data_IF_759430321527
#
_entry.id   IF_759430321527
#
_cell.length_a   1.000
_cell.length_b   1.000
_cell.length_c   1.000
_cell.angle_alpha   90.00
_cell.angle_beta   90.00
_cell.angle_gamma   90.00
#
_symmetry.space_group_name_H-M   'P 1'
#
loop_
_entity.id
_entity.type
_entity.pdbx_description
1 polymer ?
#
# COMPACT_ATOMS: atom_id res chain seq x y z
N UNK A 1 3.12 62.61 46.54
CA UNK A 1 3.59 63.11 45.40
C UNK A 1 2.65 62.95 44.21
N UNK A 2 2.95 63.59 43.20
CA UNK A 2 2.39 63.60 41.96
C UNK A 2 1.29 62.51 41.06
N UNK A 3 0.47 63.35 40.91
CA UNK A 3 -0.46 62.55 40.13
C UNK A 3 -0.35 62.90 38.10
N UNK A 4 -0.57 62.17 37.16
CA UNK A 4 -0.80 62.98 35.91
C UNK A 4 -0.99 61.27 35.04
N UNK A 5 -1.26 60.90 33.96
CA UNK A 5 -2.36 62.05 33.57
C UNK A 5 -2.71 62.82 32.16
N UNK A 6 -3.10 62.80 31.32
CA UNK A 6 -3.78 63.53 29.61
C UNK A 6 -2.02 63.38 28.66
N UNK A 7 -2.75 63.71 27.57
CA UNK A 7 -3.65 64.05 26.96
C UNK A 7 -3.77 63.18 25.63
N UNK A 8 -4.44 63.08 24.75
CA UNK A 8 -5.45 63.52 23.81
C UNK A 8 -4.56 63.90 22.44
N UNK A 9 -5.57 63.21 20.82
CA UNK A 9 -6.66 63.93 20.46
C UNK A 9 -7.21 63.44 19.18
N UNK A 10 -8.68 62.88 19.19
CA UNK A 10 -9.15 62.96 17.95
C UNK A 10 -8.98 62.02 16.62
N UNK A 11 -10.16 61.64 15.87
CA UNK A 11 -11.00 62.00 15.30
C UNK A 11 -12.60 60.86 15.70
N UNK A 12 -13.48 61.40 15.31
CA UNK A 12 -14.73 60.26 15.14
C UNK A 12 -15.28 60.78 14.19
N UNK A 13 -16.48 59.15 13.59
CA UNK A 13 -17.64 59.19 12.80
C UNK A 13 -17.16 59.82 11.10
N UNK A 14 -17.68 59.20 10.44
CA UNK A 14 -18.67 58.52 9.69
C UNK A 14 -19.37 57.71 9.06
N UNK A 15 -20.76 57.29 8.87
CA UNK A 15 -21.01 56.98 7.45
C UNK A 15 -21.39 55.74 7.42
N UNK A 16 -22.38 54.82 7.53
CA UNK A 16 -23.41 54.15 6.78
C UNK A 16 -23.16 52.47 6.26
N UNK A 17 -23.52 51.87 7.32
CA UNK A 17 -24.24 50.54 6.36
C UNK A 17 -24.99 50.40 5.46
N UNK A 18 -25.04 49.32 4.58
CA UNK A 18 -25.87 49.45 3.55
C UNK A 18 -26.21 47.73 3.49
N UNK A 19 -27.66 47.18 3.14
CA UNK A 19 -28.14 46.02 3.10
C UNK A 19 -29.02 45.82 2.05
N UNK A 20 -28.75 44.34 1.50
CA UNK A 20 -30.01 43.73 0.67
C UNK A 20 -29.96 44.45 -0.68
N UNK A 21 -29.92 43.58 -1.95
CA UNK A 21 -31.24 43.16 -2.77
C UNK A 21 -30.94 41.69 -3.46
N UNK A 22 -31.52 41.09 -2.75
CA UNK A 22 -33.21 40.26 -3.48
C UNK A 22 -32.78 41.01 -5.05
N UNK A 23 -33.03 39.10 -5.28
CA UNK A 23 -33.93 39.32 -6.44
C UNK A 23 -35.04 37.85 -6.61
N UNK A 24 -36.41 38.44 -6.87
CA UNK A 24 -37.56 37.84 -6.64
C UNK A 24 -37.68 36.96 -7.52
N UNK A 25 -38.22 35.76 -7.10
CA UNK A 25 -39.12 35.01 -8.89
C UNK A 25 -40.13 34.40 -7.42
N UNK A 26 -41.31 34.88 -7.47
CA UNK A 26 -42.63 34.39 -7.04
C UNK A 26 -44.17 34.28 -7.94
N UNK A 27 -44.64 33.59 -8.12
CA UNK A 27 -46.19 33.26 -8.44
C UNK A 27 -46.39 31.65 -8.51
N UNK A 28 -46.64 30.68 -7.38
CA UNK A 28 -48.13 30.94 -7.26
C UNK A 28 -48.65 29.73 -7.70
N UNK A 29 -49.30 28.75 -6.67
CA UNK A 29 -50.06 27.86 -6.92
C UNK A 29 -51.33 27.06 -7.64
N UNK A 30 -51.21 26.09 -8.43
CA UNK A 30 -52.47 25.93 -8.20
C UNK A 30 -52.09 23.88 -8.32
N UNK A 31 -53.60 23.22 -7.34
CA UNK A 31 -53.51 22.44 -6.62
C UNK A 31 -53.81 21.06 -7.86
N UNK A 32 -53.76 19.74 -7.66
CA UNK A 32 -54.79 18.89 -7.88
C UNK A 32 -54.93 17.89 -8.35
N UNK A 33 -54.66 16.62 -7.94
CA UNK A 33 -54.74 15.10 -8.70
C UNK A 33 -54.21 14.59 -9.93
N UNK A 34 -53.62 13.57 -9.16
CA UNK A 34 -53.50 11.74 -10.13
C UNK A 34 -53.21 11.30 -8.95
N UNK A 35 -53.78 9.85 -9.41
CA UNK A 35 -52.84 8.66 -8.61
C UNK A 35 -51.69 7.91 -9.22
N UNK A 36 -51.23 7.45 -8.71
CA UNK A 36 -50.29 6.06 -9.28
C UNK A 36 -51.39 4.69 -8.99
N UNK A 37 -51.45 3.87 -10.38
CA UNK A 37 -51.87 2.33 -9.72
C UNK A 37 -50.44 1.86 -9.47
N UNK A 38 -50.82 0.37 -9.06
CA UNK A 38 -49.91 -0.40 -8.44
C UNK A 38 -49.30 -1.83 -9.72
N UNK A 39 -48.74 -2.34 -9.27
CA UNK A 39 -47.76 -3.76 -9.66
C UNK A 39 -48.75 -4.76 -9.57
N UNK A 40 -49.23 -6.11 -10.51
CA UNK A 40 -49.97 -7.23 -9.93
C UNK A 40 -48.80 -8.06 -9.93
N UNK A 41 -49.26 -9.87 -9.43
CA UNK A 41 -48.61 -11.00 -9.22
C UNK A 41 -49.64 -11.79 -8.53
N UNK A 42 -49.85 -13.03 -9.21
CA UNK A 42 -49.29 -13.82 -10.62
C UNK A 42 -50.76 -14.73 -10.46
N UNK A 43 -50.76 -15.69 -11.50
CA UNK A 43 -51.19 -17.23 -11.86
C UNK A 43 -52.25 -17.37 -13.28
N UNK A 44 -51.98 -18.46 -13.81
CA UNK A 44 -52.62 -19.15 -14.16
C UNK A 44 -53.32 -18.93 -15.36
N UNK A 45 -53.79 -19.16 -16.49
CA UNK A 45 -54.08 -20.51 -17.42
C UNK A 45 -53.30 -20.75 -18.68
N UNK A 46 -54.21 -21.52 -19.00
CA UNK A 46 -54.12 -22.43 -20.72
C UNK A 46 -54.87 -21.58 -22.25
N UNK A 47 -54.32 -20.96 -22.72
CA UNK A 47 -55.21 -21.51 -24.42
C UNK A 47 -54.34 -21.96 -25.45
N UNK A 48 -54.49 -22.53 -26.27
CA UNK A 48 -53.75 -23.20 -27.25
C UNK A 48 -54.20 -22.63 -28.83
N UNK A 49 -53.16 -22.74 -29.62
CA UNK A 49 -53.19 -22.52 -30.82
C UNK A 49 -52.34 -23.46 -31.77
N UNK A 50 -53.04 -24.24 -32.32
CA UNK A 50 -52.27 -24.79 -33.38
C UNK A 50 -52.38 -24.72 -34.82
N UNK A 51 -51.16 -24.80 -35.42
CA UNK A 51 -51.16 -24.57 -36.57
C UNK A 51 -50.41 -25.82 -37.32
N UNK A 52 -50.84 -26.53 -38.15
CA UNK A 52 -50.51 -27.64 -38.51
C UNK A 52 -49.86 -27.54 -40.15
N UNK A 53 -48.19 -27.84 -40.51
CA UNK A 53 -47.91 -27.91 -41.56
C UNK A 53 -46.81 -28.48 -42.07
N UNK A 54 -46.98 -30.16 -41.88
CA UNK A 54 -45.66 -30.73 -42.61
C UNK A 54 -45.28 -30.41 -43.79
N UNK A 55 -44.04 -30.70 -43.63
CA UNK A 55 -43.37 -31.54 -44.70
C UNK A 55 -41.86 -31.16 -45.24
N UNK A 56 -41.07 -31.83 -45.13
CA UNK A 56 -39.62 -31.75 -45.42
C UNK A 56 -38.54 -30.86 -44.40
N UNK A 57 -37.84 -31.50 -44.65
CA UNK A 57 -36.35 -31.49 -43.94
C UNK A 57 -35.37 -31.04 -45.13
N UNK A 58 -34.12 -30.19 -44.87
CA UNK A 58 -32.55 -30.95 -44.12
C UNK A 58 -32.33 -30.35 -43.15
N UNK A 59 -31.05 -31.19 -42.75
CA UNK A 59 -30.67 -31.17 -41.60
C UNK A 59 -29.62 -30.20 -41.52
N UNK A 60 -29.58 -29.44 -40.32
CA UNK A 60 -28.77 -28.91 -39.88
C UNK A 60 -28.24 -28.95 -38.22
N UNK A 61 -27.35 -29.83 -38.39
CA UNK A 61 -26.76 -30.15 -37.54
C UNK A 61 -26.14 -28.64 -35.98
N UNK A 62 -26.72 -28.59 -35.11
CA UNK A 62 -26.00 -27.94 -34.07
C UNK A 62 -25.42 -28.92 -33.53
N UNK A 63 -23.97 -28.21 -33.61
CA UNK A 63 -22.40 -28.54 -32.89
C UNK A 63 -22.77 -28.08 -31.17
N UNK A 64 -23.35 -29.34 -31.03
CA UNK A 64 -23.28 -29.13 -29.71
C UNK A 64 -21.76 -29.27 -29.01
N UNK A 65 -21.20 -28.32 -27.99
CA UNK A 65 -19.90 -27.94 -27.63
C UNK A 65 -19.62 -28.81 -26.66
N UNK A 66 -19.44 -30.53 -27.32
CA UNK A 66 -18.45 -31.58 -26.49
C UNK A 66 -17.34 -31.17 -25.66
N UNK A 67 -16.81 -30.55 -24.24
CA UNK A 67 -15.95 -31.12 -23.51
C UNK A 67 -14.72 -32.45 -23.73
N UNK A 68 -13.76 -31.80 -24.28
CA UNK A 68 -12.96 -32.84 -24.95
C UNK A 68 -11.86 -33.29 -23.51
N UNK A 69 -12.58 -34.23 -22.60
CA UNK A 69 -12.12 -35.20 -21.77
C UNK A 69 -11.06 -36.54 -22.16
N UNK A 70 -10.31 -36.00 -23.08
CA UNK A 70 -9.09 -37.21 -22.97
C UNK A 70 -8.13 -36.47 -23.47
N UNK A 71 -6.92 -35.88 -22.01
CA UNK A 71 -5.16 -35.68 -22.58
C UNK A 71 -5.03 -36.71 -22.67
N UNK A 72 -4.43 -37.44 -24.01
CA UNK A 72 -3.64 -38.38 -23.66
C UNK A 72 -1.99 -37.91 -22.88
N UNK A 73 -1.22 -39.18 -22.43
CA UNK A 73 -0.27 -38.98 -21.78
C UNK A 73 1.12 -38.08 -22.67
N UNK A 74 1.26 -37.22 -22.29
CA UNK A 74 2.41 -36.80 -23.17
C UNK A 74 3.43 -38.06 -22.87
N UNK A 75 4.53 -38.35 -23.67
CA UNK A 75 5.66 -38.94 -23.69
C UNK A 75 6.57 -38.39 -22.32
N UNK A 76 7.32 -38.95 -21.81
CA UNK A 76 8.39 -38.70 -20.78
C UNK A 76 9.31 -38.10 -21.37
N UNK A 77 9.52 -36.47 -21.50
CA UNK A 77 10.79 -36.14 -22.10
C UNK A 77 12.03 -36.58 -21.06
N UNK A 78 12.94 -37.49 -21.43
CA UNK A 78 14.41 -37.89 -20.40
C UNK A 78 14.70 -36.48 -20.64
N UNK A 79 14.87 -36.27 -19.15
CA UNK A 79 15.64 -34.99 -18.79
C UNK A 79 17.04 -34.97 -19.31
N UNK A 80 16.93 -34.21 -20.48
CA UNK A 80 18.44 -33.33 -20.68
C UNK A 80 18.64 -32.69 -19.84
N UNK A 81 20.16 -32.58 -19.25
CA UNK A 81 20.32 -31.73 -18.71
C UNK A 81 20.81 -30.20 -19.38
N UNK A 82 19.89 -29.75 -18.92
CA UNK A 82 19.79 -28.16 -18.53
C UNK A 82 21.44 -27.84 -18.35
N UNK A 83 22.44 -27.60 -19.12
CA UNK A 83 23.27 -26.62 -18.60
C UNK A 83 22.73 -25.28 -18.28
N UNK A 84 22.03 -24.80 -17.20
CA UNK A 84 21.34 -24.05 -16.85
C UNK A 84 22.44 -23.00 -16.28
N UNK A 85 22.91 -22.19 -17.22
CA UNK A 85 24.01 -20.93 -16.68
C UNK A 85 23.83 -21.02 -14.78
N UNK A 86 24.61 -20.75 -14.05
CA UNK A 86 24.57 -20.51 -12.56
C UNK A 86 23.94 -19.26 -11.91
N UNK A 87 22.82 -19.78 -10.90
CA UNK A 87 21.88 -18.41 -11.17
C UNK A 87 23.06 -17.11 -10.35
N UNK A 88 23.35 -16.17 -11.11
CA UNK A 88 24.08 -15.06 -10.74
C UNK A 88 24.18 -14.57 -8.80
N UNK A 89 22.40 -14.73 -8.64
CA UNK A 89 22.44 -14.37 -7.58
C UNK A 89 22.04 -15.55 -6.43
N UNK A 90 22.66 -16.91 -6.33
CA UNK A 90 22.26 -17.88 -5.66
C UNK A 90 22.97 -17.98 -4.36
N UNK A 91 23.78 -16.72 -4.16
CA UNK A 91 24.39 -16.31 -2.56
C UNK A 91 23.46 -15.47 -2.01
N UNK A 92 22.17 -14.66 -2.73
CA UNK A 92 21.30 -14.44 -2.43
C UNK A 92 19.73 -14.63 -1.71
N UNK A 93 19.40 -15.83 -2.06
CA UNK A 93 18.52 -17.16 -1.77
C UNK A 93 18.30 -17.16 -0.46
N UNK A 94 16.91 -17.75 -0.36
CA UNK A 94 16.57 -18.20 1.02
C UNK A 94 16.93 -18.71 1.86
N UNK A 95 17.78 -18.48 3.04
CA UNK A 95 17.87 -19.40 4.23
C UNK A 95 17.10 -18.98 5.33
N UNK A 96 16.66 -20.14 5.74
CA UNK A 96 15.74 -20.52 6.97
C UNK A 96 16.17 -20.75 8.13
N UNK A 97 16.78 -20.05 8.90
CA UNK A 97 18.31 -20.17 9.69
C UNK A 97 16.70 -20.64 11.46
N UNK A 98 17.48 -21.29 12.05
CA UNK A 98 16.58 -21.24 13.69
C UNK A 98 17.02 -20.56 14.34
N UNK A 99 17.43 -19.47 14.23
CA UNK A 99 17.68 -18.26 15.10
C UNK A 99 16.63 -17.55 15.96
N UNK A 100 16.94 -17.33 16.84
CA UNK A 100 15.92 -16.51 17.89
C UNK A 100 16.13 -15.26 18.13
N UNK A 101 15.77 -13.86 18.07
CA UNK A 101 15.70 -12.47 18.32
C UNK A 101 15.07 -12.71 19.22
N UNK A 102 15.26 -11.51 20.34
CA UNK A 102 15.02 -10.92 21.76
C UNK A 102 13.54 -10.18 20.61
N UNK A 103 12.85 -9.58 21.42
CA UNK A 103 11.79 -8.62 21.66
C UNK A 103 12.58 -7.04 20.82
N UNK A 104 11.76 -6.14 19.93
CA UNK A 104 12.44 -5.33 19.67
C UNK A 104 12.62 -4.29 20.80
N UNK A 105 13.56 -3.43 21.18
CA UNK A 105 13.72 -2.42 21.99
C UNK A 105 13.48 -0.96 21.33
N UNK A 106 13.04 -0.24 22.06
CA UNK A 106 12.69 1.18 21.60
C UNK A 106 14.12 1.70 21.07
N UNK A 107 14.19 2.28 19.84
CA UNK A 107 15.07 3.89 19.79
C UNK A 107 14.99 4.88 18.84
N UNK A 108 15.64 5.78 19.64
CA UNK A 108 15.38 7.45 18.87
C UNK A 108 15.97 6.78 16.84
N UNK A 109 14.64 7.48 16.42
CA UNK A 109 14.76 7.77 15.38
C UNK A 109 14.99 8.89 14.88
N UNK A 110 16.01 9.48 14.20
CA UNK A 110 16.47 10.86 12.86
C UNK A 110 16.38 10.26 12.04
N UNK A 111 14.97 10.81 11.54
CA UNK A 111 14.67 11.00 10.07
C UNK A 111 15.39 11.68 9.20
N UNK A 112 16.37 11.29 8.08
CA UNK A 112 16.77 11.79 7.04
C UNK A 112 15.86 12.97 6.32
N UNK A 113 14.50 12.88 6.24
CA UNK A 113 14.31 13.95 5.61
C UNK A 113 13.80 15.49 6.26
N UNK A 114 14.04 15.12 7.77
CA UNK A 114 14.24 16.84 8.65
C UNK A 114 15.57 17.09 8.24
N UNK A 115 16.60 16.17 7.81
CA UNK A 115 17.77 17.08 7.47
C UNK A 115 17.80 17.85 6.24
N UNK A 116 16.99 16.78 5.58
CA UNK A 116 17.16 17.09 3.91
C UNK A 116 16.73 18.84 4.15
N UNK A 117 15.33 18.94 5.24
CA UNK A 117 14.73 20.41 5.16
C UNK A 117 15.81 21.78 5.28
N UNK A 118 16.76 21.10 5.70
CA UNK A 118 17.64 22.49 5.59
C UNK A 118 18.72 22.76 4.67
N UNK A 119 18.44 21.87 3.83
CA UNK A 119 19.81 21.77 2.41
C UNK A 119 19.15 23.28 1.40
N UNK A 120 19.90 23.96 0.83
CA UNK A 120 19.30 25.13 -0.14
C UNK A 120 18.45 24.51 -1.21
N UNK A 121 18.68 23.37 -1.89
CA UNK A 121 18.35 22.93 -2.61
C UNK A 121 17.51 21.13 -2.00
N UNK A 122 16.66 21.30 -1.26
CA UNK A 122 16.14 20.01 -1.33
C UNK A 122 15.91 18.61 -1.85
N UNK A 123 16.57 18.97 -3.40
CA UNK A 123 15.84 18.72 -4.31
C UNK A 123 17.20 17.86 -5.46
N UNK A 124 18.41 18.70 -4.80
CA UNK A 124 19.49 18.74 -6.06
C UNK A 124 19.86 17.08 -6.37
N UNK A 125 19.86 16.23 -5.99
CA UNK A 125 19.25 14.65 -5.82
C UNK A 125 19.01 14.53 -7.35
N UNK A 126 18.08 15.61 -8.18
CA UNK A 126 17.58 14.89 -9.00
C UNK A 126 18.40 16.54 -10.16
N UNK A 127 18.92 16.54 -10.15
CA UNK A 127 19.56 18.02 -10.76
C UNK A 127 20.09 17.44 -12.17
N UNK A 128 20.65 16.30 -12.18
CA UNK A 128 21.33 15.48 -13.37
C UNK A 128 20.28 14.05 -13.99
N UNK A 129 18.94 14.40 -13.24
CA UNK A 129 17.99 13.36 -14.19
C UNK A 129 17.54 13.90 -15.62
N UNK A 130 17.65 12.59 -16.42
CA UNK A 130 17.10 12.76 -17.68
C UNK A 130 15.35 12.65 -18.01
N UNK A 131 14.72 12.18 -16.28
CA UNK A 131 13.33 11.94 -16.99
C UNK A 131 12.59 12.32 -15.63
N UNK A 132 11.59 13.23 -15.22
CA UNK A 132 11.12 12.68 -13.68
C UNK A 132 9.55 12.94 -14.46
N UNK A 133 8.83 12.35 -14.00
CA UNK A 133 7.52 11.59 -14.33
C UNK A 133 6.49 11.17 -13.34
N UNK A 134 5.68 12.38 -13.03
CA UNK A 134 4.42 11.82 -11.74
C UNK A 134 3.70 10.37 -12.15
N UNK A 135 3.77 9.46 -11.78
CA UNK A 135 3.35 8.02 -11.64
C UNK A 135 1.62 8.62 -11.61
N UNK A 136 0.89 9.06 -10.89
CA UNK A 136 -0.20 9.51 -10.67
C UNK A 136 0.17 11.45 -9.61
N UNK A 137 -0.91 12.17 -9.85
CA UNK A 137 -0.92 13.56 -9.18
C UNK A 137 -0.38 12.89 -8.18
N UNK A 138 -1.22 11.88 -7.08
CA UNK A 138 -0.91 11.96 -5.25
C UNK A 138 -0.37 11.06 -4.64
N UNK A 139 0.25 10.18 -5.90
CA UNK A 139 1.36 9.04 -5.76
C UNK A 139 2.70 8.60 -6.43
N UNK A 140 3.54 8.49 -6.67
CA UNK A 140 4.48 7.90 -7.45
C UNK A 140 5.27 8.98 -8.25
N UNK A 141 6.24 8.82 -8.61
CA UNK A 141 7.19 9.52 -8.83
C UNK A 141 8.45 8.40 -9.61
N UNK A 142 8.14 8.47 -11.38
CA UNK A 142 9.41 7.64 -11.80
C UNK A 142 10.60 8.70 -12.40
N UNK A 143 11.74 8.37 -12.12
CA UNK A 143 12.97 8.63 -12.47
C UNK A 143 14.06 8.20 -13.06
N UNK A 144 14.57 9.10 -14.08
CA UNK A 144 15.58 8.21 -15.09
C UNK A 144 17.30 9.09 -15.13
N UNK A 145 18.04 8.69 -15.49
CA UNK A 145 19.24 9.81 -14.74
C UNK A 145 19.62 9.78 -13.83
N UNK A 146 19.20 9.17 -12.59
CA UNK A 146 19.93 9.07 -11.24
C UNK A 146 20.61 8.00 -11.26
N UNK A 147 21.39 7.95 -10.78
CA UNK A 147 22.15 6.66 -10.40
C UNK A 147 22.30 6.62 -8.36
N UNK A 148 21.07 5.54 -7.70
CA UNK A 148 21.40 5.58 -6.88
C UNK A 148 22.52 5.02 -5.89
N UNK A 149 23.06 4.28 -6.61
CA UNK A 149 24.89 4.43 -5.96
C UNK A 149 25.48 5.33 -5.87
N UNK A 150 25.21 6.21 -6.05
CA UNK A 150 26.23 7.58 -6.13
C UNK A 150 25.85 8.86 -5.40
N UNK A 151 24.79 8.52 -5.47
CA UNK A 151 24.18 9.60 -3.90
C UNK A 151 25.04 9.56 -2.30
N UNK A 152 25.66 10.92 -2.39
CA UNK A 152 26.28 10.74 -1.27
C UNK A 152 25.43 10.75 0.14
N UNK A 153 25.44 11.30 1.09
CA UNK A 153 24.90 11.54 2.66
C UNK A 153 23.98 12.97 2.78
N UNK A 154 23.89 13.39 1.37
CA UNK A 154 22.90 14.80 1.19
C UNK A 154 21.68 14.50 0.11
N UNK A 155 22.39 13.79 -0.89
CA UNK A 155 21.50 13.22 -2.11
C UNK A 155 20.56 12.19 -1.01
N UNK A 156 20.92 11.21 -0.04
CA UNK A 156 19.87 10.56 0.46
C UNK A 156 18.95 11.32 1.49
N UNK A 157 19.54 11.71 1.62
CA UNK A 157 18.36 12.86 2.93
C UNK A 157 17.42 13.44 1.50
N UNK A 158 17.79 14.17 0.98
CA UNK A 158 17.19 14.43 0.07
C UNK A 158 15.60 13.43 -0.52
N UNK A 159 16.37 12.45 -0.97
CA UNK A 159 15.56 11.51 -1.46
C UNK A 159 14.80 10.69 -1.00
N UNK A 160 15.22 10.93 0.55
CA UNK A 160 13.82 10.58 1.86
C UNK A 160 12.79 11.53 2.12
N UNK A 161 13.58 12.88 1.51
CA UNK A 161 12.14 14.06 1.59
C UNK A 161 11.21 13.74 0.44
N UNK A 162 11.93 13.42 -0.33
CA UNK A 162 11.46 13.45 -1.79
C UNK A 162 10.07 12.02 -1.87
N UNK A 163 10.87 10.69 -1.15
CA UNK A 163 9.84 9.54 -0.96
C UNK A 163 8.63 9.98 0.21
N UNK A 164 9.05 10.76 1.10
CA UNK A 164 7.96 11.32 2.52
C UNK A 164 7.13 12.10 1.56
N UNK A 165 7.47 12.90 0.13
CA UNK A 165 6.29 14.08 -0.19
C UNK A 165 5.66 12.52 -1.12
N UNK A 166 6.44 12.31 -1.77
CA UNK A 166 5.45 11.45 -3.53
C UNK A 166 4.91 10.11 -2.57
N UNK A 167 5.42 9.46 -1.66
CA UNK A 167 4.69 7.93 -0.75
C UNK A 167 5.84 7.60 -1.72
N UNK A 168 5.78 7.05 -3.01
CA UNK A 168 6.15 6.13 -3.74
C UNK A 168 7.59 6.70 -4.81
N UNK A 169 8.64 6.40 -5.42
CA UNK A 169 9.54 6.86 -6.29
C UNK A 169 10.20 5.41 -6.96
N UNK A 170 10.27 5.52 -8.05
CA UNK A 170 10.81 4.44 -9.07
C UNK A 170 12.18 5.07 -9.57
N UNK A 171 13.02 4.32 -9.51
CA UNK A 171 14.05 4.72 -10.51
C UNK A 171 14.62 3.23 -10.82
N UNK A 172 14.83 3.71 -12.51
CA UNK A 172 15.32 2.74 -13.73
C UNK A 172 16.86 2.63 -13.95
N UNK A 173 16.98 1.67 -14.60
CA UNK A 173 18.49 1.39 -15.08
C UNK A 173 19.89 1.46 -13.69
N UNK A 174 18.90 0.86 -13.03
CA UNK A 174 20.01 1.34 -11.37
C UNK A 174 20.92 -0.28 -11.80
N UNK A 175 21.28 -0.98 -12.48
CA UNK A 175 22.06 -1.78 -12.38
C UNK A 175 23.76 -1.59 -11.54
N UNK A 176 24.05 -0.64 -11.72
CA UNK A 176 25.06 -0.95 -10.62
C UNK A 176 25.09 -0.58 -9.16
N UNK A 177 24.15 -0.51 -8.46
CA UNK A 177 23.12 -0.47 -7.46
C UNK A 177 23.41 -1.93 -7.05
N UNK A 178 22.43 -2.82 -7.85
CA UNK A 178 22.15 -4.42 -8.04
C UNK A 178 23.71 -5.17 -7.91
N UNK A 179 24.40 -4.66 -8.16
CA UNK A 179 25.61 -5.42 -8.09
C UNK A 179 27.22 -4.80 -7.52
N UNK A 180 26.62 -3.44 -6.55
CA UNK A 180 27.36 -3.08 -5.00
C UNK A 180 27.32 -4.29 -4.36
N UNK A 181 26.33 -5.13 -4.44
CA UNK A 181 26.20 -6.33 -3.28
C UNK A 181 25.57 -6.33 -2.14
N UNK A 182 25.73 -6.83 -1.15
CA UNK A 182 24.79 -7.15 0.29
C UNK A 182 25.84 -6.17 1.36
N UNK A 183 26.88 -5.78 1.49
CA UNK A 183 27.34 -5.17 2.50
C UNK A 183 26.73 -3.44 2.12
N UNK A 184 27.05 -3.23 0.56
CA UNK A 184 26.64 -1.63 0.44
C UNK A 184 24.87 -1.68 0.93
N UNK A 185 24.18 -2.90 0.47
CA UNK A 185 23.03 -2.76 1.12
C UNK A 185 22.55 -2.73 2.28
N UNK A 186 23.40 -2.90 3.15
CA UNK A 186 23.35 -2.80 4.41
C UNK A 186 23.71 -0.73 5.16
N UNK A 187 25.18 -0.84 4.52
CA UNK A 187 25.18 0.44 4.79
C UNK A 187 23.76 1.33 3.65
N UNK A 188 23.32 1.35 3.04
CA UNK A 188 22.18 2.34 1.94
C UNK A 188 21.55 2.31 3.15
N UNK A 189 20.73 1.15 3.95
CA UNK A 189 19.81 1.00 4.72
C UNK A 189 20.23 1.75 6.42
N UNK A 190 21.69 1.33 6.42
CA UNK A 190 22.08 2.22 7.73
C UNK A 190 21.43 4.17 8.07
N UNK A 191 21.56 3.91 6.47
CA UNK A 191 21.51 5.83 6.35
C UNK A 191 19.99 6.26 6.92
N UNK A 192 19.20 5.01 6.40
CA UNK A 192 17.37 5.93 6.90
C UNK A 192 17.07 5.25 8.20
N UNK A 193 17.61 4.54 8.58
CA UNK A 193 17.61 3.81 9.87
C UNK A 193 18.07 2.61 10.88
N UNK A 194 17.42 1.81 11.97
CA UNK A 194 17.85 0.80 12.07
C UNK A 194 17.33 -0.09 11.45
N UNK A 195 18.08 -0.93 10.56
CA UNK A 195 18.07 -2.00 9.73
C UNK A 195 17.10 -3.06 10.67
N UNK A 196 15.82 -3.41 9.83
CA UNK A 196 14.66 -4.50 10.48
C UNK A 196 15.42 -5.93 10.27
N UNK A 197 15.35 -6.59 11.17
CA UNK A 197 14.97 -8.32 11.39
C UNK A 197 13.92 -8.70 10.72
N UNK A 198 13.44 -9.09 10.19
CA UNK A 198 12.06 -9.73 9.55
C UNK A 198 11.43 -11.13 10.45
N UNK A 199 10.55 -11.29 11.37
CA UNK A 199 10.11 -12.22 12.47
C UNK A 199 10.19 -13.53 11.71
N UNK A 200 9.66 -13.52 10.22
CA UNK A 200 8.99 -14.87 9.85
C UNK A 200 9.10 -15.58 8.08
N UNK A 201 10.14 -14.34 7.45
CA UNK A 201 10.91 -14.61 6.51
C UNK A 201 12.12 -15.50 6.19
N UNK A 202 12.50 -15.76 5.32
CA UNK A 202 13.45 -16.32 4.58
C UNK A 202 14.29 -15.13 4.27
N UNK A 203 16.22 -15.21 4.57
CA UNK A 203 17.11 -13.89 4.63
C UNK A 203 18.14 -14.80 3.66
N UNK A 204 18.97 -13.94 3.34
CA UNK A 204 20.13 -14.38 2.69
C UNK A 204 21.19 -14.77 4.10
N UNK A 205 21.65 -16.15 3.80
CA UNK A 205 22.76 -16.84 4.72
C UNK A 205 23.60 -15.37 4.90
N UNK A 206 24.01 -15.30 6.15
CA UNK A 206 24.68 -13.65 6.83
C UNK A 206 24.28 -12.89 6.75
N UNK A 207 23.33 -12.53 6.41
CA UNK A 207 22.13 -11.25 6.14
C UNK A 207 20.69 -11.40 6.95
N UNK A 208 20.38 -11.36 8.57
CA UNK A 208 19.06 -11.51 8.66
C UNK A 208 18.73 -10.08 7.98
N UNK A 209 19.32 -8.90 7.84
CA UNK A 209 18.52 -7.68 7.98
C UNK A 209 18.01 -7.69 6.73
N UNK A 210 17.74 -8.75 5.51
CA UNK A 210 17.66 -8.55 4.22
C UNK A 210 15.68 -9.47 3.84
N UNK A 211 14.89 -8.59 4.08
CA UNK A 211 13.53 -9.49 3.65
C UNK A 211 13.31 -9.50 2.10
N UNK A 212 13.09 -11.40 1.84
CA UNK A 212 13.29 -11.55 0.66
C UNK A 212 12.25 -12.12 0.14
N UNK A 213 11.46 -11.70 -0.89
CA UNK A 213 10.47 -12.07 -1.84
C UNK A 213 10.87 -12.98 -2.82
N UNK A 214 10.42 -14.48 -2.57
CA UNK A 214 11.63 -15.14 -3.44
C UNK A 214 10.03 -15.98 -3.35
N UNK A 215 9.94 -16.88 -4.92
CA UNK A 215 8.86 -17.62 -5.59
C UNK A 215 9.81 -18.89 -6.66
N UNK A 216 9.81 -20.10 -6.52
CA UNK A 216 10.61 -20.13 -7.75
C UNK A 216 9.78 -20.98 -8.70
N UNK A 217 10.32 -21.30 -9.79
CA UNK A 217 9.88 -22.32 -10.81
C UNK A 217 9.50 -23.53 -10.17
N UNK A 218 10.41 -24.32 -9.42
CA UNK A 218 10.56 -25.45 -9.12
C UNK A 218 9.43 -26.11 -8.00
N UNK A 219 9.21 -25.18 -6.91
CA UNK A 219 8.37 -24.92 -5.57
C UNK A 219 7.62 -23.51 -5.20
N UNK A 220 6.17 -23.88 -5.31
CA UNK A 220 5.61 -22.84 -4.82
C UNK A 220 5.07 -22.99 -2.77
N UNK A 221 5.42 -21.97 -2.61
CA UNK A 221 4.89 -22.16 -0.88
C UNK A 221 3.54 -21.56 -0.74
N UNK A 222 3.15 -20.92 -1.68
CA UNK A 222 1.66 -19.78 -1.35
C UNK A 222 0.64 -20.72 -2.07
N UNK A 223 -0.66 -21.03 -1.10
CA UNK A 223 -1.68 -22.14 -0.94
C UNK A 223 -2.39 -20.73 -1.15
N UNK A 224 -2.34 -19.57 -0.94
CA UNK A 224 -3.00 -17.89 -0.38
C UNK A 224 -4.35 -17.70 -1.75
N UNK A 225 -4.12 -18.28 -2.90
CA UNK A 225 -5.24 -18.26 -3.83
C UNK A 225 -5.87 -19.08 -4.45
N UNK A 226 -5.90 -20.23 -4.14
CA UNK A 226 -6.41 -21.79 -4.16
C UNK A 226 -7.77 -21.68 -3.44
N UNK A 227 -7.85 -20.90 -2.42
CA UNK A 227 -9.31 -20.78 -1.86
C UNK A 227 -9.84 -19.36 -2.11
N UNK A 228 -9.32 -18.18 -2.86
CA UNK A 228 -9.14 -16.96 -3.22
C UNK A 228 -9.35 -16.48 -4.78
N UNK A 229 -10.66 -16.12 -4.37
CA UNK A 229 -10.76 -15.17 -6.33
C UNK A 229 -10.09 -13.82 -6.47
N UNK A 230 -8.94 -13.47 -5.74
CA UNK A 230 -7.99 -12.87 -5.61
C UNK A 230 -6.40 -12.93 -4.75
N UNK A 231 -5.52 -12.59 -5.42
CA UNK A 231 -4.17 -12.07 -5.00
C UNK A 231 -4.03 -10.72 -3.80
N UNK A 232 -5.03 -9.46 -4.04
CA UNK A 232 -4.59 -8.29 -3.32
C UNK A 232 -4.99 -8.62 -1.94
N UNK A 233 -3.66 -7.76 -1.20
CA UNK A 233 -3.45 -7.73 -0.06
C UNK A 233 -3.33 -6.44 0.03
N UNK A 234 -4.05 -5.49 0.90
CA UNK A 234 -3.21 -4.10 0.59
C UNK A 234 -3.02 -4.00 2.15
N UNK A 235 -1.69 -3.75 2.75
CA UNK A 235 -0.65 -3.65 3.85
C UNK A 235 0.04 -2.09 4.30
N UNK A 236 0.14 -1.99 5.38
CA UNK A 236 1.61 -1.07 5.50
C UNK A 236 2.43 -2.01 6.17
N UNK A 237 3.97 -2.42 5.84
CA UNK A 237 4.59 -3.83 6.32
C UNK A 237 4.67 -3.14 8.15
N UNK A 238 4.65 -4.36 8.45
CA UNK A 238 5.00 -4.64 10.13
C UNK A 238 4.38 -4.12 11.00
N UNK A 239 2.92 -3.20 10.10
CA UNK A 239 2.59 -1.85 11.39
C UNK A 239 1.97 -2.72 12.55
N UNK A 240 1.75 -3.69 13.26
CA UNK A 240 1.73 -4.52 14.15
C UNK A 240 3.04 -4.30 15.16
N UNK A 241 4.48 -3.81 14.81
CA UNK A 241 5.42 -3.91 15.41
C UNK A 241 5.19 -2.26 16.48
N UNK A 242 6.09 -1.63 17.38
CA UNK A 242 5.96 -0.54 18.41
C UNK A 242 6.51 0.71 17.67
N UNK A 243 7.41 0.45 16.58
CA UNK A 243 8.34 1.24 15.41
C UNK A 243 8.40 0.22 14.21
N UNK A 244 7.50 0.53 13.43
CA UNK A 244 7.56 -0.23 12.18
C UNK A 244 8.21 0.33 10.86
N UNK A 245 8.67 -0.22 10.07
CA UNK A 245 9.92 0.25 9.07
C UNK A 245 9.02 1.55 8.35
N UNK A 246 10.12 2.44 7.76
CA UNK A 246 9.21 3.73 7.49
C UNK A 246 9.77 3.63 5.65
N UNK A 247 10.81 4.54 5.11
CA UNK A 247 11.39 4.13 4.21
C UNK A 247 11.88 2.75 3.57
N UNK A 248 11.43 2.03 2.76
CA UNK A 248 11.76 1.22 2.42
C UNK A 248 12.35 1.18 0.73
N UNK A 249 12.98 0.33 0.57
CA UNK A 249 13.74 -0.18 -0.93
C UNK A 249 13.61 -1.34 -1.17
N UNK A 250 13.17 -1.43 -2.62
CA UNK A 250 13.30 -3.15 -2.97
C UNK A 250 13.56 -2.88 -4.41
N UNK A 251 13.94 -4.43 -4.82
CA UNK A 251 14.17 -4.37 -6.17
C UNK A 251 14.35 -5.98 -6.47
N UNK A 252 13.95 -6.35 -8.14
CA UNK A 252 14.07 -8.03 -8.19
C UNK A 252 15.25 -7.75 -9.05
N UNK A 253 15.87 -8.99 -7.94
CA UNK A 253 17.37 -10.04 -8.55
C UNK A 253 16.63 -11.16 -9.82
N UNK A 254 15.56 -11.18 -9.93
CA UNK A 254 15.02 -11.74 -10.64
C UNK A 254 13.45 -11.50 -11.07
N UNK A 255 12.56 -11.43 -12.55
CA UNK A 255 11.40 -11.25 -12.29
C UNK A 255 11.20 -11.77 -13.35
N UNK A 256 9.56 -12.53 -13.76
CA UNK A 256 9.18 -12.63 -14.82
C UNK A 256 8.97 -11.07 -16.16
N UNK A 257 8.42 -11.78 -17.13
CA UNK A 257 8.78 -10.64 -18.26
C UNK A 257 7.29 -10.30 -18.29
N UNK A 258 6.30 -10.84 -18.08
CA UNK A 258 5.26 -10.17 -17.71
C UNK A 258 4.40 -10.99 -16.22
N UNK A 259 3.58 -9.85 -15.47
CA UNK A 259 3.45 -10.19 -14.06
C UNK A 259 4.00 -9.93 -12.87
N UNK A 260 3.57 -10.06 -11.45
CA UNK A 260 4.18 -9.72 -10.57
C UNK A 260 4.58 -8.21 -9.92
N UNK A 261 4.00 -7.50 -10.75
CA UNK A 261 3.67 -6.27 -10.47
C UNK A 261 3.41 -5.52 -8.85
N UNK A 262 3.47 -4.72 -8.37
CA UNK A 262 3.45 -4.11 -6.92
C UNK A 262 2.07 -2.76 -7.32
N UNK A 263 1.55 -2.69 -6.55
CA UNK A 263 0.05 -2.07 -6.40
C UNK A 263 0.75 -1.31 -5.01
N UNK A 264 0.41 0.16 -4.96
CA UNK A 264 0.31 0.80 -4.23
C UNK A 264 -0.82 1.84 -4.10
N UNK A 265 -1.07 2.44 -2.88
CA UNK A 265 -2.11 3.51 -2.41
C UNK A 265 -1.68 4.00 -1.56
N UNK A 266 -2.03 5.79 -1.65
CA UNK A 266 -1.81 6.90 -1.23
C UNK A 266 -2.94 6.91 -0.04
N UNK A 267 -2.53 6.80 1.71
CA UNK A 267 -3.10 6.77 2.73
C UNK A 267 -3.75 7.85 3.37
N UNK A 268 -2.82 9.42 2.52
CA UNK A 268 -2.62 10.84 2.62
C UNK A 268 -4.28 10.98 2.26
N UNK A 269 -3.95 10.46 0.79
CA UNK A 269 -5.06 10.92 -0.54
C UNK A 269 -6.24 10.30 0.00
N UNK A 270 -6.19 9.01 0.10
CA UNK A 270 -7.65 8.42 0.70
C UNK A 270 -8.19 8.89 2.12
N UNK A 271 -7.18 9.39 3.11
CA UNK A 271 -7.82 10.15 4.06
C UNK A 271 -8.92 11.25 3.44
N UNK A 272 -7.72 12.17 2.80
CA UNK A 272 -8.80 13.49 2.23
C UNK A 272 -9.77 13.21 1.78
N UNK A 273 -10.01 11.99 1.19
CA UNK A 273 -11.25 12.27 0.08
C UNK A 273 -12.90 11.89 1.48
N UNK A 274 -12.20 11.48 2.53
CA UNK A 274 -13.45 11.25 4.29
C UNK A 274 -14.51 12.68 4.14
N UNK A 275 -15.53 12.62 4.63
CA UNK A 275 -16.14 13.85 5.02
C UNK A 275 -15.02 14.19 6.14
N UNK A 276 -15.02 16.07 6.39
CA UNK A 276 -14.17 16.54 7.38
C UNK A 276 -15.06 15.84 8.61
N UNK A 277 -16.22 15.84 8.98
CA UNK A 277 -16.35 15.16 10.15
C UNK A 277 -16.30 13.89 10.49
N UNK A 278 -16.19 12.91 9.66
CA UNK A 278 -16.03 11.63 9.84
C UNK A 278 -13.88 11.93 9.46
N UNK A 279 -13.33 12.16 9.20
CA UNK A 279 -12.21 12.55 9.91
C UNK A 279 -11.70 13.18 10.88
N UNK A 280 -12.36 14.04 11.74
CA UNK A 280 -12.77 14.30 13.09
C UNK A 280 -12.65 13.60 14.00
N UNK A 281 -13.71 12.58 13.69
CA UNK A 281 -14.05 11.22 14.32
C UNK A 281 -12.93 10.69 14.31
N UNK A 282 -12.42 9.67 12.92
CA UNK A 282 -10.73 8.98 13.05
C UNK A 282 -10.26 9.76 13.99
N UNK A 283 -9.75 10.43 14.00
CA UNK A 283 -8.22 11.57 14.34
C UNK A 283 -8.49 11.34 15.86
N UNK A 284 -9.53 10.90 16.51
CA UNK A 284 -9.84 10.40 18.12
C UNK A 284 -9.70 9.40 18.12
N UNK A 285 -9.38 7.79 17.38
CA UNK A 285 -9.42 6.48 16.92
C UNK A 285 -7.73 6.39 17.05
N UNK A 286 -8.23 4.48 17.89
CA UNK A 286 -6.83 4.22 17.50
C UNK A 286 -7.11 2.35 17.74
N UNK A 287 -6.29 2.06 16.75
CA UNK A 287 -6.47 0.45 16.37
C UNK A 287 -5.48 -0.40 17.11
N UNK A 288 -5.65 -2.07 17.21
CA UNK A 288 -4.61 -3.01 17.61
C UNK A 288 -4.60 -3.30 15.89
N UNK A 289 -3.21 -3.38 15.61
CA UNK A 289 -2.90 -3.82 14.84
C UNK A 289 -2.11 -5.44 15.44
N UNK A 290 -1.53 -6.39 14.69
CA UNK A 290 -1.56 -8.02 15.31
C UNK A 290 -0.84 -8.40 13.93
N UNK A 291 0.43 -9.11 15.03
CA UNK A 291 1.30 -10.14 14.12
C UNK A 291 1.04 -11.48 14.26
N UNK A 292 0.20 -11.86 15.26
CA UNK A 292 -0.21 -13.26 15.60
C UNK A 292 -0.91 -14.04 14.30
N UNK A 293 -1.21 -13.53 13.41
CA UNK A 293 -1.95 -14.44 12.31
C UNK A 293 -0.97 -14.68 11.45
N UNK A 294 0.20 -13.39 10.97
CA UNK A 294 1.55 -13.72 10.24
C UNK A 294 2.00 -14.98 10.64
N UNK A 295 2.27 -14.91 12.39
CA UNK A 295 3.37 -16.03 12.64
C UNK A 295 2.47 -17.55 12.96
N UNK A 296 0.90 -17.35 13.11
CA UNK A 296 0.65 -18.81 13.19
C UNK A 296 0.37 -18.89 11.69
N UNK A 297 0.44 -18.38 10.79
CA UNK A 297 0.39 -18.82 9.23
C UNK A 297 1.64 -19.56 8.76
N UNK A 298 2.87 -18.85 9.49
CA UNK A 298 4.52 -18.99 9.41
C UNK A 298 4.60 -20.37 10.33
N UNK A 299 4.00 -20.70 11.43
CA UNK A 299 3.78 -21.95 11.74
C UNK A 299 2.95 -22.88 11.78
N UNK A 300 2.06 -22.72 10.88
CA UNK A 300 1.00 -24.23 9.89
C UNK A 300 2.34 -24.56 9.12
N UNK A 301 3.51 -24.16 8.45
CA UNK A 301 4.54 -25.24 7.74
C UNK A 301 3.83 -24.35 6.80
N UNK A 302 2.66 -23.90 6.22
CA UNK A 302 2.84 -23.24 4.87
C UNK A 302 4.30 -22.17 4.34
N UNK A 303 4.57 -21.64 4.82
CA UNK A 303 6.06 -20.59 4.74
C UNK A 303 7.42 -21.17 5.50
N UNK A 304 8.13 -22.23 5.22
CA UNK A 304 9.18 -23.14 5.65
C UNK A 304 8.89 -22.74 7.35
N UNK A 305 8.14 -23.30 8.26
CA UNK A 305 7.83 -22.98 9.72
C UNK A 305 8.33 -22.11 10.73
N UNK A 306 9.07 -21.36 10.14
CA UNK A 306 10.09 -19.81 11.00
C UNK A 306 9.23 -18.82 11.35
N UNK A 307 9.49 -18.90 12.86
CA UNK A 307 9.18 -17.62 13.56
C UNK A 307 10.16 -17.44 14.44
N UNK A 308 11.08 -16.31 14.38
CA UNK A 308 12.74 -15.98 14.91
C UNK A 308 12.30 -14.87 16.28
N UNK A 309 11.41 -14.53 15.90
CA UNK A 309 11.21 -13.51 17.02
C UNK A 309 9.05 -13.48 17.60
N UNK A 310 9.07 -14.13 18.51
CA UNK A 310 7.50 -13.58 19.06
C UNK A 310 6.61 -12.81 18.35
N UNK A 311 5.68 -13.09 18.12
CA UNK A 311 4.09 -12.10 17.84
C UNK A 311 4.33 -11.31 18.50
N UNK A 312 3.86 -9.79 18.17
CA UNK A 312 3.00 -8.36 19.37
C UNK A 312 2.04 -7.69 18.79
N UNK A 313 1.15 -7.01 19.41
CA UNK A 313 0.27 -6.29 19.15
C UNK A 313 0.52 -4.82 19.97
N UNK A 314 0.13 -4.26 18.85
CA UNK A 314 0.28 -2.58 19.16
C UNK A 314 -0.48 -1.89 19.45
N UNK A 315 -1.35 -1.17 19.78
CA UNK A 315 -1.65 0.12 20.25
C UNK A 315 -1.51 0.86 18.87
N UNK A 316 -1.94 0.92 17.37
CA UNK A 316 -1.73 2.68 16.91
C UNK A 316 -3.01 3.76 16.79
N UNK A 317 -2.73 4.89 16.04
CA UNK A 317 -3.91 5.80 15.81
C UNK A 317 -4.14 5.57 14.48
N UNK A 318 -5.37 5.50 14.27
CA UNK A 318 -6.48 5.67 13.23
C UNK A 318 -5.80 6.23 12.21
N UNK A 319 -5.70 7.85 12.44
CA UNK A 319 -5.35 8.70 11.78
C UNK A 319 -4.03 9.23 12.48
N UNK A 320 -2.99 8.79 11.50
CA UNK A 320 -1.33 9.47 12.19
C UNK A 320 -0.92 10.56 11.37
N UNK A 321 -0.09 10.66 11.80
CA UNK A 321 0.94 12.49 11.05
C UNK A 321 2.25 11.88 11.02
N UNK A 322 2.98 12.65 9.58
CA UNK A 322 4.12 12.12 9.06
C UNK A 322 5.35 12.94 9.83
N UNK A 323 6.23 12.38 10.37
CA UNK A 323 7.12 13.70 11.13
C UNK A 323 7.65 14.75 10.14
N UNK A 324 8.14 13.99 8.93
CA UNK A 324 8.86 15.36 8.39
C UNK A 324 7.89 16.31 7.61
N UNK A 325 6.56 15.87 6.82
CA UNK A 325 5.59 16.60 5.67
C UNK A 325 4.71 17.13 6.68
N UNK A 326 4.59 16.39 7.65
CA UNK A 326 3.35 17.05 8.40
C UNK A 326 1.49 16.42 8.48
N UNK A 327 2.13 15.86 6.94
CA UNK A 327 0.77 15.08 6.28
C UNK A 327 -0.16 14.06 7.65
N UNK A 328 -1.33 14.13 6.87
CA UNK A 328 -2.19 13.06 7.78
C UNK A 328 -2.36 11.80 7.19
N UNK A 329 -2.48 10.76 7.69
CA UNK A 329 -2.58 9.34 6.38
C UNK A 329 -3.59 8.45 7.21
N UNK A 330 -4.30 8.32 6.70
CA UNK A 330 -5.36 6.80 7.59
C UNK A 330 -4.01 5.97 7.61
N UNK A 331 -4.27 4.98 9.07
CA UNK A 331 -3.33 4.31 9.13
C UNK A 331 -3.95 2.79 9.72
N UNK A 332 -4.96 2.28 8.79
CA UNK A 332 -5.10 0.64 8.99
C UNK A 332 -5.39 -0.03 7.57
N UNK A 333 -4.68 -1.31 7.73
CA UNK A 333 -5.07 -2.04 6.87
C UNK A 333 -5.32 -3.44 7.05
N UNK A 334 -6.18 -4.14 6.12
CA UNK A 334 -7.18 -5.24 6.26
C UNK A 334 -5.99 -6.64 6.81
N UNK A 335 -4.64 -6.34 6.37
CA UNK A 335 -3.76 -7.54 6.90
C UNK A 335 -3.75 -7.89 8.43
N UNK A 336 -3.25 -6.53 8.86
CA UNK A 336 -2.91 -6.44 10.54
C UNK A 336 -3.78 -5.60 11.69
N UNK A 337 -4.38 -4.88 11.23
CA UNK A 337 -5.30 -4.22 11.72
C UNK A 337 -6.54 -5.23 12.49
N UNK A 338 -6.79 -5.08 13.29
CA UNK A 338 -8.07 -5.87 14.03
C UNK A 338 -8.92 -5.46 14.48
N UNK A 339 -9.01 -4.65 15.34
CA UNK A 339 -10.36 -3.50 16.29
C UNK A 339 -9.81 -2.29 16.70
N UNK A 340 -10.49 -1.36 16.24
CA UNK A 340 -11.03 -0.08 16.92
C UNK A 340 -11.15 -0.17 18.64
N UNK A 341 -10.47 0.49 19.30
CA UNK A 341 -10.14 0.88 20.43
C UNK A 341 -11.34 1.79 21.27
N UNK A 342 -12.13 1.49 22.32
CA UNK A 342 -12.71 2.05 22.41
C UNK A 342 -14.61 2.05 21.82
N UNK A 343 -14.47 1.72 20.58
CA UNK A 343 -15.88 1.14 20.18
C UNK A 343 -16.26 -0.02 20.26
N UNK A 344 -17.76 -0.28 20.07
CA UNK A 344 -18.57 -1.40 20.24
C UNK A 344 -17.59 -2.72 18.79
N UNK A 345 -18.05 -4.08 19.11
CA UNK A 345 -17.31 -5.10 18.00
C UNK A 345 -18.34 -4.71 16.58
N UNK A 346 -19.58 -4.15 16.97
CA UNK A 346 -20.24 -4.13 15.35
C UNK A 346 -20.09 -2.50 15.22
N UNK A 347 -19.88 -1.57 15.62
CA UNK A 347 -19.48 0.24 15.21
C UNK A 347 -17.63 -0.34 15.02
N UNK A 348 -16.58 -1.21 15.80
CA UNK A 348 -15.68 -1.42 15.41
C UNK A 348 -15.19 -2.17 13.60
N UNK A 349 -16.21 -2.98 13.67
CA UNK A 349 -16.46 -3.91 12.18
C UNK A 349 -16.98 -3.43 11.12
N UNK A 350 -17.98 -2.30 10.92
CA UNK A 350 -18.89 -1.50 10.42
C UNK A 350 -16.95 -0.20 10.31
N UNK A 351 -16.98 0.11 10.97
CA UNK A 351 -15.91 1.13 10.29
C UNK A 351 -14.23 1.02 10.01
N UNK A 352 -13.88 -0.23 10.05
CA UNK A 352 -12.42 -0.39 9.52
C UNK A 352 -13.61 -1.30 8.12
N UNK A 353 -14.63 -2.38 7.93
CA UNK A 353 -14.87 -2.53 6.86
C UNK A 353 -15.05 -1.08 5.83
N UNK A 354 -15.56 -0.15 6.29
CA UNK A 354 -15.49 1.10 5.37
C UNK A 354 -14.51 1.28 5.14
N UNK A 355 -13.49 1.38 5.90
CA UNK A 355 -11.78 2.06 5.55
C UNK A 355 -11.17 1.10 5.13
N UNK A 356 -11.25 -0.19 5.20
CA UNK A 356 -10.63 -1.18 3.98
C UNK A 356 -11.53 -1.38 2.63
N UNK A 357 -12.69 -1.27 2.48
CA UNK A 357 -13.06 -0.79 0.84
C UNK A 357 -13.16 0.05 0.30
N UNK A 358 -12.94 1.21 0.75
CA UNK A 358 -12.28 2.49 0.97
C UNK A 358 -10.72 2.25 0.05
N UNK A 359 -10.08 1.87 0.66
CA UNK A 359 -8.29 1.78 0.50
C UNK A 359 -8.32 0.78 -0.88
N UNK A 360 -9.39 -0.22 -0.52
CA UNK A 360 -9.16 -1.44 -1.56
C UNK A 360 -10.03 -1.24 -3.11
N UNK A 361 -10.81 0.00 -3.08
CA UNK A 361 -11.86 0.31 -4.20
C UNK A 361 -11.28 1.52 -4.93
N UNK A 362 -10.57 2.17 -4.49
CA UNK A 362 -9.78 3.42 -5.23
C UNK A 362 -9.29 3.63 -5.58
N UNK A 363 -9.38 3.11 -7.11
CA UNK A 363 -8.27 3.18 -7.86
C UNK A 363 -7.79 4.34 -8.23
N UNK A 364 -8.31 5.65 -7.92
CA UNK A 364 -8.21 7.15 -7.83
C UNK A 364 -7.15 7.45 -6.82
N UNK A 365 -6.44 6.60 -6.36
CA UNK A 365 -5.75 6.93 -4.71
C UNK A 365 -4.21 6.00 -4.94
N UNK A 366 -4.19 5.15 -6.27
CA UNK A 366 -3.58 3.84 -6.52
C UNK A 366 -2.37 4.33 -7.19
N UNK A 367 -1.32 3.45 -7.46
CA UNK A 367 -0.52 3.68 -8.49
C UNK A 367 0.56 2.11 -8.54
N UNK A 368 0.14 1.68 -9.86
CA UNK A 368 0.85 0.28 -10.42
C UNK A 368 1.98 0.55 -10.80
N UNK A 369 3.93 -0.31 -10.23
CA UNK A 369 4.66 -0.37 -10.57
C UNK A 369 4.78 -1.42 -11.26
N UNK A 370 4.73 -1.64 -12.50
CA UNK A 370 5.44 -2.50 -13.68
C UNK A 370 7.01 -3.03 -13.63
N UNK A 371 7.48 -4.15 -12.70
CA UNK A 371 8.70 -4.28 -13.06
C UNK A 371 8.96 -5.03 -14.49
N UNK A 372 10.85 -3.93 -14.89
CA UNK A 372 11.68 -4.06 -15.62
C UNK A 372 12.67 -3.95 -15.14
N UNK A 373 13.68 -4.81 -15.73
CA UNK A 373 15.18 -5.13 -15.21
C UNK A 373 15.79 -4.04 -14.79
N UNK A 374 16.34 -3.93 -13.57
CA UNK A 374 17.03 -3.09 -12.77
C UNK A 374 16.30 -1.99 -12.30
N UNK A 375 14.85 -1.65 -12.32
CA UNK A 375 13.98 -1.05 -11.31
C UNK A 375 14.31 -1.05 -9.79
N UNK A 376 14.88 0.05 -9.27
CA UNK A 376 14.54 0.01 -7.66
C UNK A 376 13.31 1.03 -7.32
N UNK A 377 12.60 0.30 -6.55
CA UNK A 377 11.30 1.24 -6.06
C UNK A 377 11.59 1.25 -4.75
N UNK A 378 11.01 2.92 -4.08
CA UNK A 378 11.37 3.20 -2.90
C UNK A 378 9.99 3.87 -2.12
N UNK A 379 9.17 3.38 -1.39
CA UNK A 379 8.29 3.89 -0.90
C UNK A 379 7.99 4.31 0.61
N UNK A 380 7.45 4.94 1.26
CA UNK A 380 7.36 5.68 2.75
C UNK A 380 5.89 4.64 3.27
N UNK A 381 6.19 3.46 3.91
CA UNK A 381 5.26 2.91 4.55
C UNK A 381 4.69 3.58 5.44
N UNK A 382 4.76 4.98 5.93
CA UNK A 382 4.06 5.64 6.49
C UNK A 382 2.93 6.56 6.29
N UNK A 383 3.23 6.63 5.18
CA UNK A 383 1.74 7.03 4.50
C UNK A 383 1.18 6.17 2.82
N UNK A 384 1.94 5.41 2.90
CA UNK A 384 1.60 4.32 1.65
C UNK A 384 1.04 2.81 2.34
N UNK A 385 -0.18 1.90 1.85
CA UNK A 385 0.11 1.00 1.82
C UNK A 385 0.17 0.06 0.33
N UNK A 386 0.20 -1.12 0.43
CA UNK A 386 1.03 -1.63 -1.04
C UNK A 386 0.43 -3.34 -1.25
N UNK A 387 0.12 -3.84 -1.95
CA UNK A 387 -0.24 -5.29 -2.28
C UNK A 387 0.90 -5.54 -3.77
N UNK A 388 1.45 -6.87 -3.42
CA UNK A 388 1.90 -7.43 -4.44
C UNK A 388 0.80 -8.62 -5.29
N UNK A 389 0.70 -7.82 -6.33
CA UNK A 389 0.45 -8.79 -8.01
C UNK A 389 0.80 -9.99 -7.66
N UNK A 390 -0.21 -11.80 -8.17
CA UNK A 390 0.46 -12.77 -7.70
C UNK A 390 -0.10 -13.40 -9.25
N UNK A 391 -0.20 -13.37 -10.64
CA UNK A 391 -0.76 -13.04 -11.70
C UNK A 391 0.11 -13.57 -12.76
N UNK A 392 0.97 -14.42 -12.41
CA UNK A 392 2.35 -15.06 -13.09
C UNK A 392 2.41 -16.29 -12.73
N UNK A 393 1.55 -17.24 -11.46
CA UNK A 393 1.89 -18.74 -11.30
C UNK A 393 2.13 -19.81 -12.42
N UNK A 394 1.24 -18.95 -13.33
CA UNK A 394 1.19 -20.41 -13.97
C UNK A 394 2.13 -20.42 -15.35
N UNK A 395 3.25 -19.25 -15.26
CA UNK A 395 4.40 -19.44 -15.84
C UNK A 395 5.31 -19.86 -15.70
N UNK A 396 5.38 -20.51 -14.49
CA UNK A 396 6.26 -21.20 -13.87
C UNK A 396 7.63 -20.88 -13.82
N UNK A 397 8.01 -19.36 -13.18
CA UNK A 397 9.31 -18.41 -13.37
C UNK A 397 9.64 -18.23 -12.05
N UNK A 398 11.09 -18.21 -11.53
CA UNK A 398 11.34 -17.12 -10.83
C UNK A 398 10.85 -15.88 -10.83
N UNK A 399 10.91 -15.28 -9.27
CA UNK A 399 10.35 -14.14 -8.88
C UNK A 399 11.55 -13.97 -7.59
N UNK A 400 12.67 -13.01 -7.49
CA UNK A 400 13.39 -13.46 -6.75
C UNK A 400 13.89 -11.87 -6.32
N UNK A 401 13.24 -11.19 -5.22
CA UNK A 401 12.94 -9.62 -4.95
C UNK A 401 13.75 -9.54 -3.35
N UNK A 402 14.82 -8.69 -3.20
CA UNK A 402 15.20 -8.07 -1.95
C UNK A 402 14.79 -6.77 -1.40
N UNK A 403 14.41 -6.73 0.05
CA UNK A 403 13.88 -5.45 0.52
C UNK A 403 14.58 -5.22 1.59
N UNK A 404 14.95 -4.15 1.73
CA UNK A 404 15.58 -3.10 2.56
C UNK A 404 15.00 -2.30 3.37
N UNK A 405 14.69 -2.80 4.56
CA UNK A 405 13.45 -2.36 5.51
C UNK A 405 13.73 -1.55 7.05
N UNK A 406 14.35 -0.35 6.65
CA UNK A 406 14.46 0.66 7.92
C UNK A 406 13.67 0.82 9.16
N UNK A 407 13.54 0.72 9.93
CA UNK A 407 12.54 0.88 11.30
C UNK A 407 12.74 2.41 11.41
N UNK A 408 11.73 2.99 11.32
CA UNK A 408 11.38 4.53 11.86
C UNK A 408 11.18 4.80 13.35
N UNK A 409 9.96 5.76 13.23
CA UNK A 409 9.61 6.42 14.82
C UNK A 409 7.90 5.59 14.84
N UNK A 410 7.81 5.75 16.19
CA UNK A 410 6.77 5.65 16.47
C UNK A 410 5.64 6.05 15.92
N UNK A 411 5.01 5.64 15.73
CA UNK A 411 3.26 6.42 14.62
C UNK A 411 2.51 7.25 16.05
N UNK A 412 2.62 8.63 15.09
CA UNK A 412 2.80 9.78 15.89
C UNK A 412 0.93 10.24 15.74
N UNK A 413 0.02 10.15 16.65
CA UNK A 413 -1.17 10.56 16.23
C UNK A 413 -1.44 11.88 15.52
N UNK A 414 -2.88 11.95 14.72
CA UNK A 414 -2.72 13.41 14.28
C UNK A 414 -3.36 14.70 15.11
N UNK A 415 -4.04 14.31 16.09
CA UNK A 415 -4.52 14.69 17.24
C UNK A 415 -3.12 14.78 18.36
N UNK A 416 -1.96 14.59 17.83
CA UNK A 416 -0.90 14.60 19.06
C UNK A 416 -0.40 16.21 19.65
N UNK A 417 -0.25 16.69 20.83
CA UNK A 417 -0.51 18.06 21.20
C UNK A 417 -1.66 18.99 21.09
N UNK A 418 -2.74 18.74 20.76
CA UNK A 418 -4.07 19.26 20.81
C UNK A 418 -4.90 18.82 22.66
N UNK A 419 -4.99 19.88 22.94
CA UNK A 419 -6.03 19.81 24.39
C UNK A 419 -7.33 19.36 23.91
N UNK A 420 -8.11 18.50 24.68
CA UNK A 420 -9.14 18.19 24.16
C UNK A 420 -10.40 18.58 25.65
N UNK A 421 -9.68 19.12 26.65
CA UNK A 421 -10.36 19.48 27.51
C UNK A 421 -10.98 20.89 27.74
N UNK A 422 -11.16 21.90 26.56
CA UNK A 422 -11.28 23.02 26.79
C UNK A 422 -12.92 23.09 26.24
#
# INVERSE_FOLDING_TARGET
>A
MANSTLGMTHMCETISTFFYCLQTVTCLELLSRSSLPPLPSPTSAMSTTTTVTESSAPTAEFETLRIRAQGQPQPQQESQSSNEEPYKYAHLLPHFSKDKYPPLEPYEHVDPGLRALSHPNPRSFLDNATSVFEITPYLGTEVSGVNLADLDSDGRDQLALEVARRGLMVFRDQQDFIDRGPEFYLQWGRHFGRLHVHPTSGHPEGYPEFHLVYRDHKTTFNFEIDESISSTIWHSDVSYELQPPGLTTFFLLSAPPSGGDTLFTSQVSALRKLSPQFVAFLKTLKAVHSGFEQADFSRSGKRGATVRREPVEHIHPVVRKHPVTGEEALYVNRQFTRRIVGLKKEESEATLKLLYDHIDKSADNQARVRWTPNTIVLWDNRITAHSATVDFKERGQRRHGLRITPQAERPIPALDGWDLSA
#
